data_IF_477452028803
#
_entry.id   IF_477452028803
#
_cell.length_a   1.000
_cell.length_b   1.000
_cell.length_c   1.000
_cell.angle_alpha   90.00
_cell.angle_beta   90.00
_cell.angle_gamma   90.00
#
_symmetry.space_group_name_H-M   'P 1'
#
loop_
_entity.id
_entity.type
_entity.pdbx_description
1 polymer ?
#
# COMPACT_ATOMS: atom_id res chain seq x y z
N UNK A 1 0.12 31.33 -34.91
CA UNK A 1 0.99 31.12 -36.01
C UNK A 1 1.82 29.96 -36.20
N UNK A 2 2.25 28.64 -36.75
CA UNK A 2 2.56 28.05 -36.42
C UNK A 2 3.69 27.22 -37.48
N UNK A 3 4.85 26.89 -37.59
CA UNK A 3 5.80 26.44 -38.18
C UNK A 3 4.79 25.10 -38.99
N UNK A 4 4.42 25.08 -40.32
CA UNK A 4 4.23 23.87 -41.10
C UNK A 4 4.80 22.91 -41.71
N UNK A 5 4.80 21.30 -41.69
CA UNK A 5 5.65 21.01 -42.55
C UNK A 5 4.76 19.83 -43.76
N UNK A 6 4.97 20.77 -44.76
CA UNK A 6 4.25 19.99 -46.07
C UNK A 6 4.96 18.93 -46.58
N UNK A 7 4.86 17.58 -46.98
CA UNK A 7 5.43 16.86 -48.07
C UNK A 7 4.72 16.57 -49.37
N UNK A 8 5.60 16.49 -50.16
CA UNK A 8 5.22 15.96 -51.64
C UNK A 8 6.18 14.86 -52.38
N UNK A 9 4.80 13.77 -52.57
CA UNK A 9 5.80 12.88 -53.09
C UNK A 9 6.05 12.79 -54.67
N UNK A 10 7.33 12.43 -55.07
CA UNK A 10 7.67 12.53 -56.28
C UNK A 10 7.54 11.51 -57.35
N UNK A 11 7.23 11.66 -58.43
CA UNK A 11 6.69 10.26 -59.46
C UNK A 11 8.19 9.03 -59.26
N UNK A 12 9.30 9.51 -58.89
CA UNK A 12 10.78 8.71 -58.75
C UNK A 12 10.06 8.01 -57.04
N UNK A 13 9.29 8.16 -56.65
CA UNK A 13 8.69 7.67 -55.04
C UNK A 13 9.91 8.33 -53.90
N UNK A 14 10.52 9.66 -54.21
CA UNK A 14 11.61 10.24 -53.22
C UNK A 14 10.67 11.21 -52.87
N UNK A 15 10.28 11.62 -51.56
CA UNK A 15 9.77 12.48 -50.61
C UNK A 15 10.65 14.15 -50.13
N UNK A 16 9.86 15.02 -50.63
CA UNK A 16 10.28 16.05 -50.54
C UNK A 16 9.53 17.44 -49.32
N UNK A 17 10.46 17.68 -48.32
CA UNK A 17 9.67 18.15 -47.63
C UNK A 17 9.90 19.50 -47.92
N UNK A 18 8.52 20.61 -47.19
CA UNK A 18 8.78 22.13 -47.07
C UNK A 18 8.51 22.97 -45.86
N UNK A 19 8.96 23.81 -45.41
CA UNK A 19 8.29 24.53 -43.95
C UNK A 19 7.63 25.85 -44.97
N UNK A 20 6.74 26.16 -43.31
CA UNK A 20 6.03 27.48 -43.81
C UNK A 20 5.68 27.86 -42.99
N UNK A 21 5.58 29.09 -42.33
CA UNK A 21 4.69 29.71 -41.48
C UNK A 21 3.45 29.68 -41.92
N UNK A 22 2.13 29.33 -41.19
CA UNK A 22 1.22 29.55 -41.58
C UNK A 22 0.10 30.01 -40.03
N UNK A 23 -1.26 30.36 -40.32
CA UNK A 23 -1.92 31.07 -39.79
C UNK A 23 -3.12 30.14 -40.34
N UNK A 24 -4.26 30.12 -39.46
CA UNK A 24 -5.49 29.43 -39.23
C UNK A 24 -6.13 30.58 -39.05
N UNK A 25 -7.36 31.09 -40.52
CA UNK A 25 -8.20 31.91 -40.36
C UNK A 25 -9.65 31.46 -40.49
N UNK A 26 -10.58 31.33 -39.70
CA UNK A 26 -11.69 30.98 -39.69
C UNK A 26 -12.64 31.32 -40.81
N UNK A 27 -13.67 30.34 -41.55
CA UNK A 27 -14.21 31.11 -42.88
C UNK A 27 -15.08 30.72 -42.75
N UNK A 28 -16.21 31.70 -42.01
CA UNK A 28 -17.35 31.71 -41.69
C UNK A 28 -18.83 31.07 -42.87
N UNK A 29 -18.41 31.36 -44.10
CA UNK A 29 -18.66 30.78 -45.47
C UNK A 29 -18.77 29.23 -45.39
N UNK A 30 -17.90 28.90 -45.18
CA UNK A 30 -17.60 27.30 -45.37
C UNK A 30 -17.76 26.89 -43.73
N UNK A 31 -17.82 27.43 -42.89
CA UNK A 31 -18.09 26.63 -41.35
C UNK A 31 -16.46 25.91 -40.84
N UNK A 32 -15.52 26.33 -41.49
CA UNK A 32 -14.15 25.69 -41.04
C UNK A 32 -12.90 26.57 -41.05
N UNK A 33 -12.41 26.27 -40.73
CA UNK A 33 -10.77 27.19 -40.50
C UNK A 33 -9.93 26.97 -42.04
N UNK A 34 -9.76 27.77 -42.49
CA UNK A 34 -8.71 27.59 -43.76
C UNK A 34 -7.05 28.33 -43.20
N UNK A 35 -6.13 27.49 -43.84
CA UNK A 35 -5.02 27.99 -43.46
C UNK A 35 -4.26 29.16 -44.42
N UNK A 36 -3.94 29.80 -44.09
CA UNK A 36 -2.99 30.95 -44.99
C UNK A 36 -1.29 30.37 -44.83
N UNK A 37 -1.12 30.62 -45.74
CA UNK A 37 0.19 30.55 -45.79
C UNK A 37 0.80 32.31 -45.65
N UNK A 38 1.72 32.28 -44.39
CA UNK A 38 1.95 33.87 -44.00
C UNK A 38 3.61 33.95 -45.00
N UNK A 39 4.32 32.89 -44.89
CA UNK A 39 5.85 32.61 -45.71
C UNK A 39 6.24 31.53 -45.81
N UNK A 40 6.58 31.27 -46.45
CA UNK A 40 7.24 30.01 -47.52
C UNK A 40 8.55 29.86 -47.75
N UNK A 41 9.34 29.40 -46.43
CA UNK A 41 10.63 29.15 -46.68
C UNK A 41 12.03 28.21 -47.53
N UNK A 42 10.65 27.62 -48.08
CA UNK A 42 11.14 26.25 -49.26
C UNK A 42 11.18 24.93 -48.80
N UNK A 43 12.07 24.54 -49.49
CA UNK A 43 12.55 23.01 -49.02
C UNK A 43 12.73 22.67 -47.76
N UNK A 44 12.60 21.64 -47.04
CA UNK A 44 13.11 21.60 -45.67
C UNK A 44 14.90 21.35 -45.74
N UNK A 45 15.03 20.41 -46.64
CA UNK A 45 16.46 20.01 -46.73
C UNK A 45 17.23 21.64 -47.34
N UNK A 46 16.98 22.26 -47.77
CA UNK A 46 18.08 23.70 -48.41
C UNK A 46 17.78 24.52 -47.82
N UNK A 47 16.73 24.77 -46.42
CA UNK A 47 16.78 25.75 -45.56
C UNK A 47 17.69 25.16 -44.23
N UNK A 48 19.05 26.68 -44.15
CA UNK A 48 19.76 26.78 -43.13
C UNK A 48 19.01 26.70 -41.93
N UNK A 49 19.26 25.61 -40.97
CA UNK A 49 19.17 25.43 -39.34
C UNK A 49 19.09 27.11 -38.49
N UNK A 50 20.04 27.44 -38.22
CA UNK A 50 20.97 28.48 -37.86
C UNK A 50 20.05 29.75 -38.16
N UNK A 51 19.57 30.07 -39.36
CA UNK A 51 18.49 30.76 -39.67
C UNK A 51 17.49 30.41 -39.11
N UNK A 52 16.73 29.62 -38.64
CA UNK A 52 15.70 29.37 -38.12
C UNK A 52 16.03 29.32 -36.54
N UNK A 53 16.89 28.76 -36.07
CA UNK A 53 17.02 29.12 -34.86
C UNK A 53 17.28 30.77 -34.18
N UNK A 54 18.08 31.52 -35.37
CA UNK A 54 17.51 32.80 -34.80
C UNK A 54 16.37 33.45 -34.89
N UNK A 55 15.75 33.32 -35.90
CA UNK A 55 14.05 33.64 -35.97
C UNK A 55 13.37 32.97 -34.65
N UNK A 56 13.78 31.76 -34.27
CA UNK A 56 13.36 31.40 -32.74
C UNK A 56 13.38 32.48 -31.81
N UNK A 57 14.73 32.56 -31.56
CA UNK A 57 15.48 33.68 -31.10
C UNK A 57 14.83 34.79 -31.17
N UNK A 58 14.15 35.57 -32.46
CA UNK A 58 13.80 36.73 -32.20
C UNK A 58 12.49 37.26 -31.28
N UNK A 59 11.58 35.81 -31.71
CA UNK A 59 10.38 35.77 -31.32
C UNK A 59 10.28 35.76 -30.09
N UNK A 60 11.68 34.54 -29.09
CA UNK A 60 11.31 34.53 -28.05
C UNK A 60 12.12 35.99 -27.12
N UNK A 61 12.37 36.99 -27.93
CA UNK A 61 12.97 37.90 -26.87
C UNK A 61 11.92 39.16 -27.26
N UNK A 62 10.89 39.28 -27.98
CA UNK A 62 9.83 39.82 -28.53
C UNK A 62 8.26 39.41 -27.13
N UNK A 63 8.84 37.87 -26.69
CA UNK A 63 7.55 37.36 -25.80
C UNK A 63 8.15 37.50 -24.84
N UNK A 64 9.69 38.01 -24.00
CA UNK A 64 10.03 37.51 -22.74
C UNK A 64 10.66 35.99 -22.47
N UNK A 65 10.73 35.54 -23.49
CA UNK A 65 11.23 34.00 -23.10
C UNK A 65 12.64 33.61 -23.12
N UNK A 66 12.94 32.54 -23.22
CA UNK A 66 14.06 32.11 -23.43
C UNK A 66 14.45 30.28 -24.21
N UNK A 67 14.70 30.91 -25.66
CA UNK A 67 14.61 29.93 -26.38
C UNK A 67 16.16 28.82 -26.13
N UNK A 68 16.49 27.30 -25.73
CA UNK A 68 17.91 27.12 -25.38
C UNK A 68 17.74 25.99 -27.06
N UNK A 69 19.03 26.38 -28.11
CA UNK A 69 19.51 25.46 -28.58
C UNK A 69 19.94 24.37 -27.98
N UNK A 70 19.10 22.97 -27.80
CA UNK A 70 19.62 21.87 -27.39
C UNK A 70 20.99 21.27 -27.79
N UNK A 71 20.74 21.16 -29.60
CA UNK A 71 22.05 20.66 -30.38
C UNK A 71 24.00 21.63 -29.69
N UNK A 72 23.35 23.03 -29.74
CA UNK A 72 24.76 23.70 -29.60
C UNK A 72 25.28 23.52 -28.02
N UNK A 73 24.56 22.74 -27.41
CA UNK A 73 24.89 22.89 -25.71
C UNK A 73 25.69 21.12 -25.13
N UNK A 74 26.00 20.84 -26.51
CA UNK A 74 26.30 18.72 -26.29
C UNK A 74 25.19 18.32 -25.91
N UNK A 75 24.16 18.81 -25.51
CA UNK A 75 22.80 18.34 -25.21
C UNK A 75 22.30 17.47 -26.47
N UNK A 76 22.87 16.44 -26.40
CA UNK A 76 22.24 15.55 -27.66
C UNK A 76 20.69 15.18 -27.51
N UNK A 77 20.19 16.02 -28.24
CA UNK A 77 18.52 16.50 -28.14
C UNK A 77 17.55 15.23 -29.01
N UNK A 78 18.40 14.15 -29.69
CA UNK A 78 17.66 12.96 -30.08
C UNK A 78 18.43 11.90 -29.32
N UNK A 79 19.34 11.79 -28.95
CA UNK A 79 20.09 10.74 -28.34
C UNK A 79 20.22 10.24 -26.62
N UNK A 80 20.13 11.54 -25.89
CA UNK A 80 19.82 11.12 -24.43
C UNK A 80 18.68 11.11 -23.86
N UNK A 81 17.19 11.47 -24.64
CA UNK A 81 15.98 11.05 -23.88
C UNK A 81 15.73 9.24 -24.01
N UNK A 82 16.72 8.17 -24.87
CA UNK A 82 16.94 7.26 -24.65
C UNK A 82 17.71 6.84 -23.50
N UNK A 83 18.54 7.15 -22.54
CA UNK A 83 18.98 6.85 -21.31
C UNK A 83 18.40 6.48 -20.27
N UNK A 84 17.23 6.81 -20.49
CA UNK A 84 16.28 6.22 -18.91
C UNK A 84 15.46 5.59 -19.36
N UNK A 85 15.54 4.20 -19.24
CA UNK A 85 14.25 3.29 -19.73
C UNK A 85 13.67 3.06 -18.09
N UNK A 86 12.31 2.89 -18.30
CA UNK A 86 11.66 3.05 -17.18
C UNK A 86 11.33 1.36 -17.44
N UNK A 87 11.96 0.77 -15.79
CA UNK A 87 12.21 -0.47 -15.69
C UNK A 87 10.74 -0.65 -15.39
N UNK A 88 10.36 -0.49 -14.11
CA UNK A 88 9.10 -0.35 -13.44
C UNK A 88 8.81 0.82 -12.83
N UNK A 89 7.27 0.78 -11.87
CA UNK A 89 7.01 1.21 -11.41
C UNK A 89 6.19 0.81 -10.05
N UNK A 90 6.29 1.12 -8.80
CA UNK A 90 5.99 0.56 -7.87
C UNK A 90 5.41 1.74 -6.98
N UNK A 91 4.05 1.37 -6.00
CA UNK A 91 3.92 2.04 -4.86
C UNK A 91 4.47 2.30 -3.63
N UNK A 92 5.09 3.76 -3.61
CA UNK A 92 6.04 3.48 -2.29
C UNK A 92 5.41 4.15 -1.24
N UNK A 93 4.41 5.08 -1.08
CA UNK A 93 3.65 5.31 -0.20
C UNK A 93 3.13 4.87 1.19
N UNK A 94 2.14 4.50 1.31
CA UNK A 94 1.84 3.28 1.99
C UNK A 94 2.37 1.95 2.78
N UNK A 95 3.38 1.64 1.96
CA UNK A 95 4.57 0.43 2.34
C UNK A 95 5.65 0.85 2.99
N UNK A 96 6.11 2.16 2.75
CA UNK A 96 7.06 2.72 3.26
C UNK A 96 6.86 3.28 4.39
N UNK A 97 6.06 4.10 4.83
CA UNK A 97 5.45 4.39 6.14
C UNK A 97 5.30 3.40 6.93
N UNK A 98 4.77 1.69 6.39
CA UNK A 98 4.24 1.27 7.28
C UNK A 98 5.54 0.10 7.66
N UNK A 99 6.66 0.43 6.73
CA UNK A 99 7.67 -0.63 7.41
C UNK A 99 8.81 0.39 8.43
N UNK A 100 8.49 1.81 8.44
CA UNK A 100 9.12 2.48 9.18
C UNK A 100 8.57 2.43 10.87
N UNK A 101 7.55 2.51 10.65
CA UNK A 101 6.41 1.66 12.13
C UNK A 101 6.39 0.82 12.37
N UNK A 102 6.56 -0.66 11.39
CA UNK A 102 7.16 -1.81 12.10
C UNK A 102 8.34 -1.89 12.50
N UNK A 103 9.46 -0.84 12.35
CA UNK A 103 10.60 -1.08 12.68
C UNK A 103 10.97 -0.02 14.16
N UNK A 104 10.23 1.21 14.15
CA UNK A 104 9.61 2.01 15.34
C UNK A 104 9.06 1.23 16.62
N UNK A 105 7.88 0.43 16.19
CA UNK A 105 6.99 -0.54 17.09
C UNK A 105 8.07 -1.73 17.38
N UNK A 106 8.95 -2.02 17.34
CA UNK A 106 9.58 -3.27 17.46
C UNK A 106 9.51 -4.33 17.19
N UNK A 107 8.22 -4.84 15.90
CA UNK A 107 7.80 -5.91 15.11
C UNK A 107 8.80 -6.66 14.69
N UNK A 108 9.25 -5.48 13.89
CA UNK A 108 10.41 -6.34 12.88
C UNK A 108 11.35 -7.18 14.02
N UNK A 109 12.12 -6.59 15.01
CA UNK A 109 13.09 -7.36 15.94
C UNK A 109 12.90 -8.75 16.60
N UNK A 110 10.87 -8.61 17.46
CA UNK A 110 10.11 -9.39 17.95
C UNK A 110 10.55 -10.54 16.59
N UNK A 111 9.24 -10.14 15.93
CA UNK A 111 9.12 -11.68 14.89
C UNK A 111 10.46 -11.76 14.30
N UNK A 112 11.91 -11.29 13.74
CA UNK A 112 13.14 -12.14 13.69
C UNK A 112 13.29 -13.09 14.42
N UNK A 113 13.34 -12.79 15.86
CA UNK A 113 13.80 -13.18 17.41
C UNK A 113 13.00 -14.74 17.14
N UNK A 114 12.00 -14.67 17.22
CA UNK A 114 10.69 -15.92 16.83
C UNK A 114 11.19 -16.51 15.83
N UNK A 115 11.66 -15.83 14.82
CA UNK A 115 11.83 -16.71 13.52
C UNK A 115 13.31 -17.81 13.51
N UNK A 116 13.91 -16.88 14.08
CA UNK A 116 15.44 -17.90 15.05
C UNK A 116 15.16 -18.82 15.89
N UNK A 117 14.22 -18.53 16.82
CA UNK A 117 13.90 -19.44 17.56
C UNK A 117 13.44 -20.51 17.15
N UNK A 118 12.49 -20.50 15.99
CA UNK A 118 11.91 -21.58 15.19
C UNK A 118 12.48 -22.43 14.04
N UNK A 119 13.62 -21.88 14.11
CA UNK A 119 14.80 -22.67 13.01
C UNK A 119 14.05 -22.14 11.30
N UNK A 120 13.12 -21.04 11.35
CA UNK A 120 12.55 -20.86 9.93
C UNK A 120 13.52 -20.44 9.15
N UNK A 121 13.44 -21.45 8.09
CA UNK A 121 14.77 -20.95 6.81
C UNK A 121 13.91 -20.08 6.11
N UNK A 122 12.68 -19.08 6.14
CA UNK A 122 12.42 -17.99 5.31
C UNK A 122 11.69 -17.20 6.35
N UNK A 123 11.93 -15.76 5.42
CA UNK A 123 11.96 -14.82 6.64
C UNK A 123 10.50 -13.82 6.84
N UNK A 124 9.63 -15.55 7.61
CA UNK A 124 8.28 -14.73 8.22
C UNK A 124 7.55 -13.63 8.54
N UNK A 125 8.73 -12.78 8.98
CA UNK A 125 8.84 -11.48 9.51
C UNK A 125 8.81 -10.86 8.55
N UNK A 126 9.26 -10.80 7.00
CA UNK A 126 9.18 -9.62 6.03
C UNK A 126 7.53 -10.66 5.28
N UNK A 127 7.04 -11.71 5.39
CA UNK A 127 5.54 -12.50 5.07
C UNK A 127 4.55 -11.34 5.88
N UNK A 128 4.59 -11.30 7.21
CA UNK A 128 3.53 -10.70 8.19
C UNK A 128 3.86 -9.29 7.87
N UNK A 129 5.00 -8.69 7.48
CA UNK A 129 5.17 -6.95 6.94
C UNK A 129 4.79 -7.05 6.37
N UNK A 130 4.41 -7.40 5.04
CA UNK A 130 4.17 -7.69 3.83
C UNK A 130 2.41 -7.60 3.61
N UNK A 131 1.88 -8.10 4.69
CA UNK A 131 0.63 -8.51 4.47
C UNK A 131 -0.07 -7.58 5.69
N UNK A 132 1.06 -7.04 6.57
CA UNK A 132 0.04 -5.51 7.30
C UNK A 132 0.35 -4.55 6.10
N UNK A 133 1.11 -4.31 5.38
CA UNK A 133 1.56 -2.99 4.45
C UNK A 133 0.33 -3.30 3.39
N UNK A 134 -0.18 -4.36 2.93
CA UNK A 134 -1.29 -4.63 1.86
C UNK A 134 -2.53 -4.65 2.53
N UNK A 135 -3.39 -4.65 4.23
CA UNK A 135 -3.79 -4.61 4.73
C UNK A 135 -4.10 -2.86 5.44
N UNK A 136 -2.92 -1.98 5.19
CA UNK A 136 -2.92 -0.60 5.23
C UNK A 136 -2.83 0.17 4.04
N UNK A 137 -2.89 -0.74 2.68
CA UNK A 137 -2.68 -0.29 1.85
C UNK A 137 -4.20 -0.40 1.00
N UNK A 138 -4.42 -1.62 0.35
CA UNK A 138 -5.04 -2.40 -0.43
C UNK A 138 -5.51 -3.45 0.12
N UNK A 139 -6.33 -3.24 0.79
CA UNK A 139 -6.76 -5.08 1.43
C UNK A 139 -7.46 -5.59 0.42
N UNK A 140 -6.36 -7.12 0.34
CA UNK A 140 -6.93 -8.38 -0.61
C UNK A 140 -6.35 -9.52 0.11
N UNK A 141 -7.18 -10.48 -0.68
CA UNK A 141 -6.29 -12.04 0.40
C UNK A 141 -4.74 -12.14 0.03
N UNK A 142 -4.54 -13.03 0.99
CA UNK A 142 -2.82 -13.84 0.68
C UNK A 142 -2.44 -13.88 -0.86
N UNK A 143 -3.70 -14.57 -1.49
CA UNK A 143 -3.68 -14.54 -2.76
C UNK A 143 -3.49 -13.85 -3.45
N UNK A 144 -4.28 -12.86 -3.22
CA UNK A 144 -4.29 -11.73 -3.92
C UNK A 144 -2.78 -11.13 -3.74
N UNK A 145 -2.46 -10.85 -2.96
CA UNK A 145 -0.99 -9.86 -2.15
C UNK A 145 0.12 -10.78 -3.16
N UNK A 146 0.27 -11.97 -3.28
CA UNK A 146 1.31 -12.78 -4.17
C UNK A 146 1.01 -12.79 -5.37
N UNK A 147 -0.23 -12.53 -6.37
CA UNK A 147 -0.22 -12.59 -7.11
C UNK A 147 -0.22 -11.40 -7.81
N UNK A 148 -0.50 -10.70 -7.14
CA UNK A 148 -1.25 -8.84 -8.02
C UNK A 148 -0.27 -7.85 -7.15
N UNK A 149 -0.39 -7.78 -5.85
CA UNK A 149 -0.01 -6.67 -5.13
C UNK A 149 1.61 -6.40 -4.84
N UNK A 150 1.98 -7.58 -4.85
CA UNK A 150 3.58 -7.66 -4.64
C UNK A 150 4.58 -6.81 -5.06
N UNK A 151 4.10 -7.04 -7.00
CA UNK A 151 4.63 -6.48 -7.98
C UNK A 151 4.03 -5.18 -8.44
N UNK A 152 3.33 -4.78 -7.28
CA UNK A 152 2.87 -2.98 -7.31
C UNK A 152 3.34 -2.54 -6.24
N UNK A 153 3.91 -2.86 -5.55
CA UNK A 153 4.28 -2.35 -4.27
C UNK A 153 5.91 -2.37 -4.20
N UNK A 154 6.76 -1.33 -3.19
CA UNK A 154 7.66 -1.29 -3.13
C UNK A 154 7.52 -1.73 -1.67
N UNK A 155 8.27 -2.95 -1.25
CA UNK A 155 8.23 -3.80 -0.56
C UNK A 155 10.22 -3.97 0.33
N UNK A 156 10.43 -3.04 1.21
CA UNK A 156 11.89 -3.22 1.95
C UNK A 156 12.35 -4.29 2.44
N UNK A 157 12.95 -5.25 2.20
CA UNK A 157 13.26 -6.38 2.61
C UNK A 157 12.91 -7.99 2.00
N UNK A 158 11.81 -7.53 1.43
CA UNK A 158 11.43 -8.73 0.97
C UNK A 158 11.95 -9.27 -0.78
N UNK A 159 12.30 -10.24 -0.18
CA UNK A 159 13.53 -10.56 -1.32
C UNK A 159 12.93 -11.70 -2.18
N UNK A 160 12.70 -11.29 -3.47
CA UNK A 160 12.38 -12.38 -4.46
C UNK A 160 10.44 -12.38 -4.37
N UNK A 161 9.44 -13.26 -4.47
CA UNK A 161 7.98 -13.02 -4.80
C UNK A 161 8.00 -14.33 -3.48
N UNK A 162 7.33 -13.54 -2.79
CA UNK A 162 6.51 -14.06 -1.74
C UNK A 162 5.43 -15.03 -2.47
N UNK A 163 5.28 -16.64 -1.73
CA UNK A 163 4.23 -17.62 -1.79
C UNK A 163 3.12 -17.51 -0.98
N UNK A 164 1.51 -17.68 -1.05
CA UNK A 164 0.66 -17.53 -0.46
C UNK A 164 1.06 -18.58 0.87
N UNK A 165 2.01 -19.91 0.48
CA UNK A 165 2.19 -20.75 1.85
C UNK A 165 3.33 -20.25 2.72
N UNK A 166 3.86 -19.15 2.17
CA UNK A 166 5.14 -18.89 2.98
C UNK A 166 4.06 -17.86 4.17
N UNK A 167 2.97 -16.86 3.36
CA UNK A 167 1.97 -16.20 4.25
C UNK A 167 1.43 -17.00 5.33
N UNK A 168 0.72 -18.18 4.60
CA UNK A 168 0.31 -18.87 6.01
C UNK A 168 1.16 -19.17 7.17
N UNK A 169 2.63 -19.93 6.86
CA UNK A 169 3.43 -20.39 7.78
C UNK A 169 3.58 -19.22 8.75
N UNK A 170 4.01 -18.21 8.24
CA UNK A 170 4.23 -16.78 9.01
C UNK A 170 2.91 -16.57 9.64
N UNK A 171 1.38 -16.78 9.30
CA UNK A 171 0.59 -16.43 10.50
C UNK A 171 0.45 -17.87 11.60
N UNK A 172 0.97 -19.07 11.30
CA UNK A 172 0.88 -19.97 12.35
C UNK A 172 2.32 -19.61 13.40
N UNK A 173 3.02 -19.75 12.74
CA UNK A 173 4.67 -18.58 13.19
C UNK A 173 3.60 -17.38 14.45
N UNK A 174 3.01 -16.83 14.07
CA UNK A 174 2.35 -15.46 14.36
C UNK A 174 1.26 -15.84 15.47
N UNK A 175 0.45 -16.88 15.34
CA UNK A 175 -0.56 -17.24 16.26
C UNK A 175 0.09 -17.91 17.20
N UNK A 176 1.41 -18.79 17.19
CA UNK A 176 2.13 -19.82 18.39
C UNK A 176 2.40 -18.17 18.90
N UNK A 177 2.50 -17.49 18.71
CA UNK A 177 3.37 -16.23 19.37
C UNK A 177 2.57 -15.11 19.91
N UNK A 178 1.61 -14.94 19.75
CA UNK A 178 0.62 -13.96 19.73
C UNK A 178 0.55 -13.04 20.89
N UNK A 179 0.78 -13.20 22.05
CA UNK A 179 0.50 -12.89 23.16
C UNK A 179 1.97 -12.06 22.87
N UNK A 180 3.03 -13.07 23.34
CA UNK A 180 4.09 -12.38 22.94
C UNK A 180 4.64 -10.72 22.08
N UNK A 181 3.92 -11.24 20.90
CA UNK A 181 4.33 -10.08 20.04
C UNK A 181 3.11 -9.06 20.53
N UNK A 182 1.93 -8.98 20.92
CA UNK A 182 0.92 -8.28 21.89
C UNK A 182 2.16 -7.60 22.93
N UNK A 183 2.51 -8.11 23.68
CA UNK A 183 3.08 -7.61 25.09
C UNK A 183 4.11 -6.62 24.28
N UNK A 184 4.76 -6.90 23.54
CA UNK A 184 5.77 -6.22 22.42
C UNK A 184 6.28 -5.09 22.44
N UNK A 185 4.59 -4.80 21.19
CA UNK A 185 3.97 -3.51 20.50
C UNK A 185 3.32 -2.96 21.59
N UNK A 186 2.76 -3.75 22.83
CA UNK A 186 1.80 -2.60 23.60
C UNK A 186 2.72 -2.07 24.48
N UNK A 187 3.99 -2.43 24.81
CA UNK A 187 4.73 -1.93 25.85
C UNK A 187 5.80 -0.73 24.99
N UNK A 188 5.50 -1.44 23.46
CA UNK A 188 6.75 0.12 22.61
C UNK A 188 5.75 0.94 22.44
N UNK A 189 4.56 0.97 22.21
CA UNK A 189 3.72 1.93 22.60
C UNK A 189 3.33 2.83 23.41
N UNK A 190 3.21 2.06 24.66
CA UNK A 190 3.33 2.76 26.06
C UNK A 190 4.31 3.20 26.23
N UNK A 191 5.89 3.23 25.80
CA UNK A 191 6.83 3.81 26.04
C UNK A 191 6.53 4.80 25.10
N UNK A 192 6.80 4.67 24.03
CA UNK A 192 6.49 5.93 22.85
C UNK A 192 5.93 6.57 23.25
N UNK A 193 4.47 6.96 23.75
CA UNK A 193 3.24 7.88 24.21
C UNK A 193 3.01 8.37 25.38
N UNK A 194 4.20 7.48 26.30
CA UNK A 194 4.14 7.76 27.79
C UNK A 194 2.79 7.22 28.30
N UNK A 195 2.30 6.47 27.73
CA UNK A 195 0.65 5.89 28.00
C UNK A 195 0.32 5.66 29.76
N UNK A 196 -0.27 5.93 30.35
CA UNK A 196 -0.83 6.28 31.69
C UNK A 196 -2.17 4.73 31.64
N UNK A 197 -1.83 3.66 31.99
CA UNK A 197 -3.08 2.40 31.85
C UNK A 197 -3.63 2.45 33.32
N UNK A 198 -4.28 3.59 33.42
CA UNK A 198 -5.36 3.47 34.71
C UNK A 198 -6.55 3.02 34.18
N UNK A 199 -6.74 3.04 33.18
CA UNK A 199 -8.14 2.71 32.99
C UNK A 199 -8.33 1.74 31.10
N UNK A 200 -8.35 0.85 31.61
CA UNK A 200 -8.56 -0.21 29.99
C UNK A 200 -10.46 -0.05 29.97
N UNK A 201 -10.66 -0.09 28.61
CA UNK A 201 -11.91 -0.53 28.36
C UNK A 201 -12.15 -1.63 27.76
N UNK A 202 -12.88 -2.58 27.52
CA UNK A 202 -13.26 -3.96 27.39
C UNK A 202 -14.75 -4.13 26.45
N UNK A 203 -14.96 -4.77 25.47
CA UNK A 203 -15.51 -4.89 25.00
C UNK A 203 -15.37 -6.54 24.02
N UNK A 204 -16.54 -7.28 23.58
CA UNK A 204 -16.26 -8.56 22.84
C UNK A 204 -17.61 -8.20 21.98
N UNK A 205 -17.02 -8.51 20.59
CA UNK A 205 -18.42 -8.93 19.42
C UNK A 205 -18.39 -10.43 19.23
N UNK A 206 -19.20 -10.98 18.56
CA UNK A 206 -19.16 -12.52 17.69
C UNK A 206 -18.96 -12.20 16.00
N UNK A 207 -18.15 -12.89 15.54
CA UNK A 207 -17.50 -13.12 14.28
C UNK A 207 -18.41 -14.40 13.80
N UNK A 208 -19.19 -14.59 13.09
CA UNK A 208 -20.60 -15.49 12.55
C UNK A 208 -19.69 -16.19 11.50
N UNK A 209 -19.93 -17.34 11.30
CA UNK A 209 -19.67 -18.13 9.75
C UNK A 209 -21.22 -18.41 8.99
N UNK A 210 -21.16 -18.43 7.95
CA UNK A 210 -22.03 -19.07 7.00
C UNK A 210 -22.00 -21.02 6.76
N UNK A 211 -21.45 -21.31 7.69
CA UNK A 211 -21.43 -23.42 7.73
C UNK A 211 -21.94 -23.83 8.82
N UNK A 212 -22.40 -24.93 8.89
CA UNK A 212 -22.99 -25.34 10.14
C UNK A 212 -22.03 -26.15 11.35
N UNK A 213 -20.31 -26.00 10.54
CA UNK A 213 -19.58 -26.78 11.08
C UNK A 213 -19.35 -25.87 12.41
N UNK A 214 -18.87 -26.60 13.62
CA UNK A 214 -17.86 -26.19 14.56
C UNK A 214 -16.84 -27.14 14.66
N UNK A 215 -15.94 -26.70 15.62
CA UNK A 215 -14.57 -26.79 16.13
C UNK A 215 -14.88 -28.27 17.26
N UNK A 216 -13.77 -29.46 16.69
CA UNK A 216 -13.41 -30.64 17.74
C UNK A 216 -12.90 -30.03 18.70
N UNK A 217 -13.14 -30.12 20.15
CA UNK A 217 -11.88 -29.67 21.04
C UNK A 217 -10.59 -30.60 20.63
N UNK A 218 -9.62 -29.57 21.68
CA UNK A 218 -8.05 -29.97 20.60
C UNK A 218 -7.96 -31.22 21.88
N UNK A 219 -7.28 -32.13 20.40
CA UNK A 219 -7.07 -33.77 21.15
C UNK A 219 -5.89 -33.69 22.09
N UNK A 220 -5.07 -33.03 22.17
CA UNK A 220 -3.75 -33.07 23.19
C UNK A 220 -4.02 -32.10 24.36
N UNK A 221 -5.15 -30.96 24.27
CA UNK A 221 -4.79 -29.93 25.30
C UNK A 221 -6.26 -30.02 26.17
N UNK A 222 -7.42 -30.87 25.56
CA UNK A 222 -8.51 -30.93 25.58
C UNK A 222 -9.40 -29.60 25.67
N UNK A 223 -8.74 -27.99 25.39
CA UNK A 223 -9.23 -27.21 25.36
C UNK A 223 -10.93 -26.88 24.49
N UNK A 224 -11.12 -26.11 24.44
CA UNK A 224 -12.80 -26.37 23.38
C UNK A 224 -12.15 -25.85 22.29
N UNK A 225 -12.47 -26.23 21.00
CA UNK A 225 -12.63 -25.67 19.77
C UNK A 225 -12.93 -24.19 19.65
N UNK A 226 -12.70 -23.09 19.19
CA UNK A 226 -13.15 -22.15 18.76
C UNK A 226 -14.43 -21.74 18.24
N UNK A 227 -14.72 -22.30 16.73
CA UNK A 227 -15.97 -22.02 16.15
C UNK A 227 -17.03 -22.67 16.82
N UNK A 228 -18.07 -22.37 17.94
CA UNK A 228 -19.35 -23.32 18.31
C UNK A 228 -20.43 -22.37 18.04
N UNK A 229 -21.63 -23.10 18.23
CA UNK A 229 -23.19 -22.32 17.87
C UNK A 229 -23.14 -21.71 19.47
N UNK A 230 -23.52 -20.09 19.15
CA UNK A 230 -23.69 -19.49 19.85
C UNK A 230 -24.84 -18.20 19.43
N UNK A 231 -25.64 -17.42 20.36
CA UNK A 231 -26.26 -16.38 19.91
C UNK A 231 -25.37 -15.46 19.24
N UNK A 232 -25.43 -15.08 18.01
CA UNK A 232 -24.88 -13.94 17.31
C UNK A 232 -25.68 -12.23 17.90
N UNK A 233 -24.97 -11.59 17.40
CA UNK A 233 -25.44 -10.36 17.32
C UNK A 233 -26.34 -9.34 16.79
N UNK A 234 -26.87 -10.62 15.21
CA UNK A 234 -27.79 -10.21 13.88
C UNK A 234 -28.78 -11.08 14.74
N UNK A 235 -29.33 -11.86 16.30
CA UNK A 235 -30.17 -12.13 16.35
C UNK A 235 -30.84 -13.17 16.07
N UNK A 236 -29.56 -14.15 15.29
CA UNK A 236 -29.60 -15.89 15.09
C UNK A 236 -28.78 -16.63 15.59
N UNK A 237 -29.02 -17.74 15.43
CA UNK A 237 -27.90 -19.03 16.27
C UNK A 237 -27.01 -19.03 14.93
N UNK A 238 -25.79 -19.26 14.99
CA UNK A 238 -24.96 -19.69 14.60
C UNK A 238 -23.49 -20.13 14.42
N UNK A 239 -22.80 -20.94 14.02
CA UNK A 239 -21.87 -20.96 14.30
C UNK A 239 -20.66 -19.93 14.00
N UNK A 240 -19.82 -19.47 15.25
CA UNK A 240 -19.25 -18.26 15.47
C UNK A 240 -17.68 -17.96 16.56
N UNK A 241 -17.34 -17.33 16.70
CA UNK A 241 -16.11 -16.84 17.77
C UNK A 241 -16.51 -15.52 18.41
N UNK A 242 -16.31 -15.50 19.70
CA UNK A 242 -15.89 -14.50 20.04
C UNK A 242 -14.97 -13.68 20.02
N UNK A 243 -14.29 -12.52 20.05
CA UNK A 243 -13.35 -11.86 19.53
C UNK A 243 -13.84 -10.35 20.91
N UNK A 244 -12.57 -10.73 21.88
CA UNK A 244 -12.30 -9.43 22.98
C UNK A 244 -11.47 -8.90 22.13
N UNK A 245 -11.33 -7.19 23.12
CA UNK A 245 -10.46 -6.26 22.61
C UNK A 245 -10.06 -5.27 23.57
N UNK A 246 -9.44 -5.00 24.18
CA UNK A 246 -8.84 -4.40 25.76
C UNK A 246 -8.60 -2.93 24.88
N UNK A 247 -8.62 -1.78 25.00
CA UNK A 247 -8.27 -0.70 24.66
C UNK A 247 -7.56 0.64 25.75
N UNK A 248 -6.85 1.46 25.79
CA UNK A 248 -6.11 2.34 27.16
C UNK A 248 -7.32 3.24 26.81
N UNK A 249 -7.26 4.41 27.83
CA UNK A 249 -8.59 5.65 27.52
C UNK A 249 -8.27 6.18 26.28
N UNK A 250 -7.27 6.28 25.72
CA UNK A 250 -6.58 7.07 24.19
C UNK A 250 -7.56 6.20 23.39
N UNK A 251 -7.34 4.94 23.57
CA UNK A 251 -8.22 3.82 22.57
C UNK A 251 -6.92 3.04 22.06
N UNK A 252 -5.32 3.07 22.38
CA UNK A 252 -4.32 2.39 22.18
C UNK A 252 -5.17 0.52 22.11
N UNK A 253 -4.63 -0.21 21.16
CA UNK A 253 -4.87 -1.34 21.87
C UNK A 253 -4.03 -2.13 22.71
N UNK A 254 -4.64 -2.40 23.67
CA UNK A 254 -3.61 -3.54 25.16
C UNK A 254 -3.49 -5.24 24.36
N UNK A 255 -4.47 -5.79 23.98
CA UNK A 255 -4.78 -7.04 23.83
C UNK A 255 -5.88 -7.21 23.15
N UNK A 256 -5.70 -8.51 22.54
CA UNK A 256 -6.84 -9.40 21.73
C UNK A 256 -7.21 -10.62 22.04
N UNK A 257 -8.20 -11.25 22.23
CA UNK A 257 -8.59 -12.65 22.81
C UNK A 257 -9.71 -12.71 21.60
N UNK A 258 -9.46 -14.46 21.25
CA UNK A 258 -10.48 -15.03 20.96
C UNK A 258 -10.65 -16.58 21.71
N UNK A 259 -11.98 -16.32 21.94
CA UNK A 259 -12.76 -17.49 22.41
C UNK A 259 -13.93 -18.01 21.95
N UNK A 260 -14.47 -19.69 22.46
CA UNK A 260 -15.11 -20.56 21.96
C UNK A 260 -16.23 -19.45 21.84
N UNK A 261 -17.47 -19.71 20.34
CA UNK A 261 -18.33 -19.11 20.56
C UNK A 261 -19.37 -18.57 20.91
N UNK A 262 -19.63 -20.03 22.36
CA UNK A 262 -20.28 -20.00 23.12
C UNK A 262 -20.39 -19.84 24.33
N UNK A 263 -19.07 -19.08 24.75
CA UNK A 263 -18.71 -18.41 25.88
C UNK A 263 -19.27 -17.41 26.34
N UNK A 264 -19.85 -17.45 27.85
CA UNK A 264 -20.54 -16.66 28.60
C UNK A 264 -19.88 -14.99 29.06
N UNK A 265 -20.05 -13.48 28.50
CA UNK A 265 -19.49 -12.48 28.85
C UNK A 265 -18.91 -12.57 30.36
N UNK A 266 -19.11 -13.50 31.48
CA UNK A 266 -18.67 -13.08 32.86
C UNK A 266 -17.14 -14.17 32.86
N UNK A 267 -17.71 -15.25 32.15
CA UNK A 267 -15.91 -15.93 31.66
C UNK A 267 -14.76 -15.40 31.25
N UNK A 268 -15.71 -14.84 30.09
CA UNK A 268 -14.08 -14.06 29.63
C UNK A 268 -13.69 -12.33 29.66
N UNK A 269 -14.58 -12.19 31.19
CA UNK A 269 -14.02 -10.91 31.86
C UNK A 269 -13.07 -11.56 33.11
N UNK A 270 -13.02 -12.94 33.40
CA UNK A 270 -12.51 -13.31 34.86
C UNK A 270 -11.04 -13.74 34.04
N UNK A 271 -10.78 -14.28 32.90
CA UNK A 271 -9.53 -14.47 31.87
C UNK A 271 -9.43 -13.60 31.60
N UNK A 272 -9.77 -12.18 31.22
CA UNK A 272 -9.35 -11.06 30.93
C UNK A 272 -8.24 -10.57 31.69
N UNK A 273 -9.13 -10.32 33.35
CA UNK A 273 -8.07 -10.02 34.35
C UNK A 273 -6.95 -10.62 34.76
N UNK A 274 -6.95 -12.23 34.24
CA UNK A 274 -5.71 -12.79 34.57
C UNK A 274 -5.07 -12.71 34.13
N UNK A 275 -5.06 -12.79 32.49
CA UNK A 275 -3.88 -12.32 31.38
C UNK A 275 -3.21 -10.52 31.62
N UNK A 276 -4.32 -9.51 32.27
CA UNK A 276 -3.85 -8.73 32.03
C UNK A 276 -2.73 -8.29 33.45
N UNK A 277 -3.29 -9.21 34.54
CA UNK A 277 -2.22 -9.15 35.57
C UNK A 277 -1.11 -9.59 35.10
N UNK A 278 -0.73 -10.35 34.50
CA UNK A 278 0.57 -11.19 33.76
C UNK A 278 1.22 -9.89 33.02
N UNK A 279 0.73 -9.18 32.45
CA UNK A 279 1.63 -7.78 32.16
C UNK A 279 1.79 -6.70 33.17
N UNK A 280 1.67 -6.41 34.66
CA UNK A 280 2.13 -6.13 35.43
C UNK A 280 1.50 -4.62 35.59
N UNK A 281 0.91 -4.19 34.33
CA UNK A 281 -0.62 -2.99 34.64
C UNK A 281 -0.95 -2.97 36.02
N UNK A 282 -0.47 -1.65 36.47
CA UNK A 282 -0.73 -0.89 37.71
C UNK A 282 -1.97 -1.14 38.31
N UNK A 283 -2.48 -0.42 38.96
CA UNK A 283 -3.88 -0.47 39.27
C UNK A 283 -4.91 0.27 38.34
N UNK A 284 -5.26 -0.69 37.97
CA UNK A 284 -6.35 -0.63 36.46
C UNK A 284 -7.53 -0.57 37.04
N UNK A 285 -8.50 0.27 36.95
CA UNK A 285 -9.81 0.28 36.63
C UNK A 285 -10.38 -0.49 35.27
N UNK A 286 -11.15 -1.26 35.15
CA UNK A 286 -11.71 -2.07 34.20
C UNK A 286 -13.10 -1.94 33.90
N UNK A 287 -13.40 -0.67 32.84
CA UNK A 287 -14.88 -1.21 32.46
C UNK A 287 -15.53 -1.63 30.99
N UNK A 288 -16.23 -2.24 31.15
CA UNK A 288 -17.12 -3.03 30.42
C UNK A 288 -18.29 -2.88 30.38
N UNK A 289 -19.46 -3.23 29.34
CA UNK A 289 -20.87 -3.40 29.38
C UNK A 289 -21.50 -4.32 30.12
N UNK A 290 -22.57 -3.79 31.49
CA UNK A 290 -23.73 -4.50 32.09
C UNK A 290 -24.13 -5.95 31.46
N UNK A 291 -24.11 -6.23 30.21
CA UNK A 291 -24.01 -7.66 29.76
C UNK A 291 -22.80 -8.29 30.21
N UNK A 292 -21.62 -7.93 30.55
CA UNK A 292 -20.38 -8.63 31.65
C UNK A 292 -20.61 -8.88 32.93
N UNK A 293 -21.67 -8.58 33.54
CA UNK A 293 -21.75 -8.84 34.91
C UNK A 293 -22.51 -10.48 35.43
#
# INVERSE_FOLDING_TARGET
MYLRTTRRKNKDGSVVSYYQLAHNDWDPQKGRSKVRILHNFGRADQVEREALVRLCGSIARACGCEVRDLTTEGVDAGEDRDRVDLIETRELGVPWVADALWRELGLGAVLRQLCADADAQVPYERALYAMVANRLSRPTSKLGLCERWQGRAWLPGVDGELTPDQCYRAMDLLHEHAEQVEEAVFSSVANLFNLSVDLVFFDTTTASFHTDEIDGDDPETGEPGLRRHGYSKEGHWAPQVVVGLAVTREGFPVRSWVFPGNTVDSTVVARIREDLRGWRLHRVLMVGDAGMD
#
